data_IF_698614037397
#
_entry.id   IF_698614037397
#
_cell.length_a   1.000
_cell.length_b   1.000
_cell.length_c   1.000
_cell.angle_alpha   90.00
_cell.angle_beta   90.00
_cell.angle_gamma   90.00
#
_symmetry.space_group_name_H-M   'P 1'
#
loop_
_entity.id
_entity.type
_entity.pdbx_description
1 polymer ?
#
# COMPACT_ATOMS: atom_id res chain seq x y z
N UNK A 1 6.57 22.71 16.71
CA UNK A 1 6.22 24.08 17.04
C UNK A 1 5.14 24.00 15.29
N UNK A 2 6.36 23.91 14.13
CA UNK A 2 5.30 23.20 12.93
C UNK A 2 4.19 22.62 12.00
N UNK A 3 3.84 21.59 12.98
CA UNK A 3 2.65 20.23 13.65
C UNK A 3 1.20 21.36 14.11
N UNK A 4 1.38 22.07 14.82
CA UNK A 4 0.56 23.12 15.02
C UNK A 4 -0.31 24.03 14.18
N UNK A 5 0.23 24.62 13.28
CA UNK A 5 0.39 25.16 12.41
C UNK A 5 -0.57 24.26 10.91
N UNK A 6 0.09 23.64 11.04
CA UNK A 6 -0.96 22.15 9.95
C UNK A 6 -2.18 22.05 10.30
N UNK A 7 -2.51 21.80 11.80
CA UNK A 7 -3.91 21.32 12.48
C UNK A 7 -4.99 22.72 12.33
N UNK A 8 -4.01 24.31 12.57
CA UNK A 8 -5.18 24.65 12.63
C UNK A 8 -5.20 25.21 10.82
N UNK A 9 -4.79 25.25 9.86
CA UNK A 9 -5.55 25.17 8.09
C UNK A 9 -6.55 24.16 7.97
N UNK A 10 -6.75 23.20 8.86
CA UNK A 10 -7.52 22.01 8.46
C UNK A 10 -9.33 22.56 8.94
N UNK A 11 -9.99 22.88 7.93
CA UNK A 11 -10.78 23.25 8.19
C UNK A 11 -11.81 21.73 8.21
N UNK A 12 -12.12 21.28 9.43
CA UNK A 12 -12.63 20.07 10.02
C UNK A 12 -13.72 19.48 9.21
N UNK A 13 -14.47 20.48 8.91
CA UNK A 13 -15.96 20.58 7.86
C UNK A 13 -15.84 20.30 6.66
N UNK A 14 -14.76 20.18 6.05
CA UNK A 14 -14.43 19.83 4.76
C UNK A 14 -14.04 18.94 4.73
N UNK A 15 -14.50 17.94 3.53
CA UNK A 15 -14.34 16.59 3.52
C UNK A 15 -12.40 16.35 2.98
N UNK A 16 -11.89 15.54 3.57
CA UNK A 16 -11.00 15.54 3.67
C UNK A 16 -10.07 15.27 1.98
N UNK A 17 -9.17 15.75 1.33
CA UNK A 17 -9.06 15.28 0.21
C UNK A 17 -8.67 14.28 -0.19
N UNK A 18 -8.78 13.82 -1.11
CA UNK A 18 -8.56 12.66 -1.96
C UNK A 18 -6.70 12.32 -2.03
N UNK A 19 -6.22 11.27 -1.28
CA UNK A 19 -4.80 11.10 -1.24
C UNK A 19 -4.49 10.46 -2.58
N UNK A 20 -5.43 9.94 -3.60
CA UNK A 20 -5.08 9.30 -5.19
C UNK A 20 -4.00 9.90 -5.93
N UNK A 21 -3.30 11.38 -5.96
CA UNK A 21 -2.73 11.96 -6.62
C UNK A 21 -0.98 11.24 -6.20
N UNK A 22 -0.70 11.00 -4.51
CA UNK A 22 -0.03 10.57 -3.55
C UNK A 22 0.45 9.15 -4.03
N UNK A 23 -0.73 8.54 -4.15
CA UNK A 23 -0.66 6.78 -4.11
C UNK A 23 -0.36 6.73 -6.03
N UNK A 24 -1.00 7.77 -6.77
CA UNK A 24 -0.58 7.41 -8.27
C UNK A 24 1.40 7.96 -8.57
N UNK A 25 1.63 8.45 -7.64
CA UNK A 25 2.91 9.13 -7.38
C UNK A 25 3.76 7.87 -7.45
N UNK A 26 3.43 6.85 -6.70
CA UNK A 26 4.25 5.45 -6.60
C UNK A 26 4.27 4.75 -7.76
N UNK A 27 3.57 5.32 -8.48
CA UNK A 27 3.25 4.17 -10.49
C UNK A 27 4.83 4.04 -11.21
N UNK A 28 6.09 4.68 -10.39
CA UNK A 28 7.05 4.52 -10.79
C UNK A 28 7.81 3.20 -9.86
N UNK A 29 7.80 2.53 -8.84
CA UNK A 29 8.09 1.14 -8.46
C UNK A 29 7.09 0.71 -7.92
N UNK A 30 7.51 -1.32 -7.79
CA UNK A 30 6.60 -1.55 -7.68
C UNK A 30 5.80 -1.97 -6.06
N UNK A 31 4.60 -2.25 -6.49
CA UNK A 31 3.68 -1.92 -4.72
C UNK A 31 2.99 -3.22 -4.61
N UNK A 32 3.37 -3.75 -3.22
CA UNK A 32 2.64 -4.80 -2.60
C UNK A 32 1.61 -4.17 -1.16
N UNK A 33 0.09 -4.30 -1.68
CA UNK A 33 -0.80 -4.02 -0.89
C UNK A 33 -1.35 -4.98 -0.27
N UNK A 34 -1.14 -5.00 1.24
CA UNK A 34 -1.73 -5.92 1.84
C UNK A 34 -3.04 -5.85 3.08
N UNK A 35 -3.74 -6.40 3.07
CA UNK A 35 -5.13 -5.99 3.78
C UNK A 35 -5.58 -6.86 4.81
N UNK A 36 -5.88 -7.14 6.13
CA UNK A 36 -6.93 -7.83 6.67
C UNK A 36 -8.30 -7.63 6.64
N UNK A 37 -8.68 -8.93 6.13
CA UNK A 37 -10.33 -9.43 5.79
C UNK A 37 -10.95 -8.35 6.46
N UNK A 38 -10.91 -8.34 7.75
CA UNK A 38 -11.70 -7.57 8.33
C UNK A 38 -11.25 -5.95 8.93
N UNK A 39 -10.86 -5.58 8.25
CA UNK A 39 -9.75 -4.66 8.35
C UNK A 39 -11.51 -3.51 8.61
N UNK A 40 -11.34 -2.58 9.03
CA UNK A 40 -11.93 -1.07 9.38
C UNK A 40 -10.97 -0.10 8.80
N UNK A 41 -10.20 0.35 8.40
CA UNK A 41 -9.17 1.26 8.33
C UNK A 41 -9.11 1.08 6.86
N UNK A 42 -8.61 -0.14 6.21
CA UNK A 42 -8.39 -0.24 4.19
C UNK A 42 -9.32 -0.84 3.63
N UNK A 43 -10.44 0.20 3.45
CA UNK A 43 -11.96 -1.06 3.11
C UNK A 43 -11.34 -2.01 1.12
N UNK A 44 -11.88 -3.06 1.43
CA UNK A 44 -11.80 -3.85 -0.20
C UNK A 44 -11.82 -3.19 -1.28
N UNK A 45 -12.89 -2.29 -1.07
CA UNK A 45 -13.05 -1.45 -2.77
C UNK A 45 -12.16 -0.33 -2.31
N UNK A 46 -11.30 0.69 -1.30
CA UNK A 46 -10.41 1.20 -1.76
C UNK A 46 -9.22 0.40 -2.09
N UNK A 47 -9.14 -0.87 -1.53
CA UNK A 47 -7.72 -2.11 -2.54
C UNK A 47 -8.13 -1.99 -4.00
N UNK A 48 -9.01 -2.52 -4.29
CA UNK A 48 -9.84 -2.56 -5.51
C UNK A 48 -8.82 -1.18 -6.38
N UNK A 49 -9.37 -0.42 -6.27
CA UNK A 49 -9.45 1.16 -6.93
C UNK A 49 -7.54 1.34 -6.44
N UNK A 50 -6.79 0.67 -5.56
CA UNK A 50 -5.47 1.31 -5.38
C UNK A 50 -5.00 0.64 -6.61
N UNK A 51 -5.46 -1.22 -6.83
CA UNK A 51 -5.05 -2.09 -8.18
C UNK A 51 -5.17 -1.09 -9.13
N UNK A 52 -6.45 -0.87 -9.46
CA UNK A 52 -6.59 -0.40 -10.93
C UNK A 52 -6.16 0.67 -11.09
N UNK A 53 -5.75 1.87 -10.25
CA UNK A 53 -4.83 3.25 -10.09
C UNK A 53 -3.17 2.58 -10.66
N UNK A 54 -2.85 1.76 -10.09
CA UNK A 54 -1.64 1.12 -10.28
C UNK A 54 -1.47 -0.26 -10.69
N UNK A 55 -1.03 -0.49 -11.89
CA UNK A 55 -1.13 -1.48 -13.20
C UNK A 55 -0.25 -2.67 -12.04
N UNK A 56 1.16 -2.04 -11.70
CA UNK A 56 1.94 -3.05 -11.23
C UNK A 56 1.59 -3.20 -9.16
N UNK A 57 0.70 -2.84 -8.67
CA UNK A 57 0.26 -3.58 -7.51
C UNK A 57 -0.13 -4.32 -7.13
N UNK A 58 -0.04 -5.36 -6.63
CA UNK A 58 -0.05 -6.52 -6.42
C UNK A 58 -0.97 -6.42 -5.11
N UNK A 59 -1.76 -7.05 -4.76
CA UNK A 59 -3.17 -6.95 -3.82
C UNK A 59 -2.91 -8.72 -2.84
N UNK A 60 -3.12 -8.31 -1.56
CA UNK A 60 -3.06 -9.47 -0.92
C UNK A 60 -3.92 -9.20 0.09
N UNK A 61 -4.95 -10.08 0.25
CA UNK A 61 -6.48 -10.27 1.53
C UNK A 61 -6.22 -11.10 2.25
N UNK A 62 -5.68 -11.16 3.87
CA UNK A 62 -5.46 -11.81 5.05
C UNK A 62 -6.78 -12.33 5.12
N UNK A 63 -7.80 -13.88 5.18
CA UNK A 63 -8.55 -13.86 5.79
C UNK A 63 -8.31 -14.06 7.59
N UNK A 64 -9.62 -13.40 8.45
CA UNK A 64 -9.61 -13.69 9.98
C UNK A 64 -8.58 -12.52 10.59
N UNK A 65 -8.10 -11.46 9.78
CA UNK A 65 -7.32 -10.93 9.92
C UNK A 65 -7.71 -9.31 9.74
N UNK A 66 -7.43 -8.38 10.67
CA UNK A 66 -7.82 -6.95 11.23
C UNK A 66 -6.94 -5.95 10.47
N UNK A 67 -6.66 -4.75 11.39
CA UNK A 67 -5.49 -4.08 11.19
C UNK A 67 -4.53 -4.22 12.29
N UNK A 68 -3.48 -4.50 11.96
CA UNK A 68 -2.91 -4.84 11.11
C UNK A 68 -2.36 -6.42 10.48
N UNK A 69 -2.35 -6.98 9.66
CA UNK A 69 -2.37 -8.44 9.38
C UNK A 69 -1.32 -8.71 10.14
N UNK A 70 -0.51 -9.82 10.42
CA UNK A 70 1.09 -10.77 10.75
C UNK A 70 1.73 -10.79 9.97
N UNK A 71 2.80 -9.77 9.42
CA UNK A 71 3.38 -9.86 8.38
C UNK A 71 5.01 -10.83 8.50
N UNK A 72 5.06 -11.06 9.79
CA UNK A 72 5.53 -12.43 10.60
C UNK A 72 5.01 -13.63 10.38
N UNK A 73 3.72 -14.00 9.70
CA UNK A 73 3.16 -15.12 9.84
C UNK A 73 3.68 -16.01 8.59
N UNK A 74 4.26 -17.16 8.74
CA UNK A 74 4.87 -18.02 7.62
C UNK A 74 4.29 -17.59 6.29
N UNK A 75 3.47 -18.03 5.91
CA UNK A 75 2.73 -17.60 4.64
C UNK A 75 2.91 -16.41 3.65
N UNK A 76 2.50 -15.14 4.75
CA UNK A 76 2.68 -14.01 4.56
C UNK A 76 3.76 -13.38 4.32
N UNK A 77 4.55 -13.60 5.38
CA UNK A 77 6.52 -13.60 5.70
C UNK A 77 7.08 -14.01 3.88
N UNK A 78 6.33 -15.17 3.58
CA UNK A 78 6.76 -16.15 2.27
C UNK A 78 6.39 -15.59 0.96
N UNK A 79 5.09 -14.45 0.70
CA UNK A 79 4.81 -13.97 -0.29
C UNK A 79 5.38 -12.83 -0.56
N UNK A 80 5.88 -11.76 0.92
CA UNK A 80 6.77 -10.78 0.68
C UNK A 80 7.90 -11.06 0.55
N UNK A 81 8.63 -12.12 0.58
CA UNK A 81 10.25 -12.42 0.17
C UNK A 81 10.12 -12.58 -1.21
N UNK A 82 9.10 -13.41 -1.30
CA UNK A 82 8.94 -13.64 -3.16
C UNK A 82 8.69 -12.62 -3.74
N UNK A 83 8.25 -11.29 -3.23
CA UNK A 83 7.80 -10.41 -4.43
C UNK A 83 8.91 -9.28 -4.17
N UNK A 84 9.82 -9.33 -2.88
CA UNK A 84 11.34 -8.99 -3.01
C UNK A 84 12.29 -9.67 -4.05
N UNK A 85 12.31 -10.95 -4.16
CA UNK A 85 13.21 -11.49 -5.01
C UNK A 85 13.26 -11.70 -6.38
N UNK A 86 12.10 -11.03 -6.78
CA UNK A 86 11.15 -10.76 -8.38
C UNK A 86 11.99 -9.23 -8.38
N UNK A 87 11.71 -8.26 -7.52
CA UNK A 87 12.60 -7.31 -7.60
C UNK A 87 13.96 -7.05 -7.69
N UNK A 88 14.63 -7.90 -6.83
CA UNK A 88 15.95 -8.20 -7.18
C UNK A 88 16.41 -8.61 -8.19
N UNK A 89 15.74 -9.53 -8.85
CA UNK A 89 15.96 -10.20 -9.78
C UNK A 89 16.23 -9.06 -11.18
N UNK A 90 14.93 -8.32 -11.26
CA UNK A 90 14.46 -7.06 -11.93
C UNK A 90 15.72 -6.24 -12.25
N UNK A 91 16.12 -5.85 -10.93
CA UNK A 91 17.05 -4.92 -10.87
C UNK A 91 18.59 -5.49 -10.41
N UNK A 92 18.90 -6.46 -10.95
CA UNK A 92 20.00 -7.19 -11.55
C UNK A 92 19.81 -7.27 -13.05
N UNK A 93 19.03 -7.35 -14.00
CA UNK A 93 18.83 -7.32 -15.51
C UNK A 93 18.75 -5.75 -15.90
N UNK A 94 18.25 -4.78 -14.80
CA UNK A 94 18.86 -3.28 -15.10
C UNK A 94 19.86 -2.47 -15.15
N UNK A 95 20.85 -3.34 -14.18
CA UNK A 95 22.31 -3.25 -14.04
C UNK A 95 23.26 -3.97 -15.39
N UNK A 96 23.05 -4.35 -15.61
CA UNK A 96 23.77 -5.39 -16.58
C UNK A 96 23.29 -4.79 -18.32
N UNK A 97 22.20 -3.92 -18.31
CA UNK A 97 21.82 -3.15 -19.22
C UNK A 97 22.75 -1.68 -20.07
#
# INVERSE_FOLDING_TARGET
PALASTFGAIDLEAPLPTLWPFFEALAHAPLLAIRGANSDILSSMTLTEMARRHPDCETITVEGEGHVPDVGAPLLAGRIATFLDRLDAGVVLRRNA
#
